data_IF_439356830457
#
_entry.id   IF_439356830457
#
_cell.length_a   1.000
_cell.length_b   1.000
_cell.length_c   1.000
_cell.angle_alpha   90.00
_cell.angle_beta   90.00
_cell.angle_gamma   90.00
#
_symmetry.space_group_name_H-M   'P 1'
#
loop_
_entity.id
_entity.type
_entity.pdbx_description
1 polymer ?
#
# COMPACT_ATOMS: atom_id res chain seq x y z
N UNK A 1 -12.99 -8.71 -3.73
CA UNK A 1 -12.34 -9.20 -2.11
C UNK A 1 -12.59 -7.11 -2.06
N UNK A 2 -12.84 -6.75 -0.53
CA UNK A 2 -12.91 -5.08 -0.48
C UNK A 2 -12.14 -4.83 0.85
N UNK A 3 -11.78 -3.69 1.43
CA UNK A 3 -11.21 -3.23 2.72
C UNK A 3 -12.01 -3.06 3.34
N UNK A 4 -12.33 -3.66 4.47
CA UNK A 4 -13.54 -2.91 5.45
C UNK A 4 -13.10 -1.39 6.34
N UNK A 5 -12.24 -2.10 7.18
CA UNK A 5 -11.97 -1.48 8.19
C UNK A 5 -10.03 -0.95 8.59
N UNK A 6 -9.78 0.30 8.97
CA UNK A 6 -8.69 0.47 8.72
C UNK A 6 -8.31 0.76 10.52
N UNK A 7 -7.06 0.08 10.98
CA UNK A 7 -6.43 0.49 12.06
C UNK A 7 -5.56 1.08 12.63
N UNK A 8 -5.82 2.24 12.93
CA UNK A 8 -3.93 2.79 12.77
C UNK A 8 -3.55 3.21 14.36
N UNK A 9 -2.38 3.40 14.35
CA UNK A 9 -2.05 4.19 15.60
C UNK A 9 -2.10 5.20 15.98
N UNK A 10 -2.15 5.53 17.50
CA UNK A 10 -2.57 6.96 18.29
C UNK A 10 -2.22 7.84 17.48
N UNK A 11 -1.18 8.26 16.83
CA UNK A 11 -0.38 9.12 16.21
C UNK A 11 -0.05 9.20 14.62
N UNK A 12 -0.89 8.43 14.33
CA UNK A 12 -1.04 7.62 12.98
C UNK A 12 -2.29 7.98 11.95
N UNK A 13 -2.24 9.19 11.35
CA UNK A 13 -3.46 9.87 10.27
C UNK A 13 -3.53 8.76 9.34
N UNK A 14 -5.30 8.24 9.52
CA UNK A 14 -5.55 7.20 8.38
C UNK A 14 -5.11 7.69 6.81
N UNK A 15 -5.39 8.92 6.43
CA UNK A 15 -5.61 9.08 5.04
C UNK A 15 -3.86 8.50 4.43
N UNK A 16 -2.77 9.17 5.35
CA UNK A 16 -1.64 8.97 5.52
C UNK A 16 -0.91 7.08 5.45
N UNK A 17 -1.72 6.70 6.06
CA UNK A 17 -1.62 4.91 6.05
C UNK A 17 -2.10 4.55 4.33
N UNK A 18 -3.72 5.04 4.08
CA UNK A 18 -4.39 4.25 3.48
C UNK A 18 -3.39 5.08 1.82
N UNK A 19 -2.86 6.65 1.67
CA UNK A 19 -2.35 6.65 0.57
C UNK A 19 -0.98 6.00 0.34
N UNK A 20 0.11 5.44 1.68
CA UNK A 20 0.94 4.61 0.95
C UNK A 20 0.78 3.37 0.80
N UNK A 21 -0.16 2.69 1.74
CA UNK A 21 -0.30 1.66 1.72
C UNK A 21 -1.02 1.16 0.26
N UNK A 22 -2.32 1.91 -0.18
CA UNK A 22 -3.22 2.22 -1.44
C UNK A 22 -1.67 2.22 -2.62
N UNK A 23 -0.73 3.31 -2.53
CA UNK A 23 0.65 3.25 -3.39
C UNK A 23 1.18 2.29 -3.51
N UNK A 24 1.42 1.61 -2.74
CA UNK A 24 2.52 0.17 -2.25
C UNK A 24 2.13 -0.74 -3.20
N UNK A 25 0.35 -1.53 -2.85
CA UNK A 25 -0.29 -2.37 -3.62
C UNK A 25 -0.62 -1.74 -4.78
N UNK A 26 -0.71 -0.71 -5.20
CA UNK A 26 -1.31 -0.53 -6.60
C UNK A 26 -0.58 -1.15 -7.80
N UNK A 27 0.77 -1.45 -7.32
CA UNK A 27 1.42 -2.42 -8.63
C UNK A 27 1.28 -4.47 -8.14
N UNK A 28 0.61 -4.69 -7.29
CA UNK A 28 0.47 -6.01 -7.00
C UNK A 28 -0.63 -6.45 -7.31
N UNK A 29 -0.63 -8.14 -8.14
CA UNK A 29 -1.68 -9.03 -8.83
C UNK A 29 -2.18 -9.29 -7.80
N UNK A 30 -2.13 -9.60 -6.33
CA UNK A 30 -3.06 -10.48 -5.52
C UNK A 30 -4.12 -9.54 -5.25
N UNK A 31 -5.19 -10.46 -5.24
CA UNK A 31 -6.47 -10.02 -4.86
C UNK A 31 -6.56 -9.06 -3.80
N UNK A 32 -6.14 -9.28 -2.79
CA UNK A 32 -6.14 -8.39 -1.45
C UNK A 32 -5.42 -7.48 -1.73
N UNK A 33 -3.91 -7.26 -2.22
CA UNK A 33 -3.71 -6.04 -2.55
C UNK A 33 -4.65 -4.93 -3.25
N UNK A 34 -4.82 -5.78 -4.43
CA UNK A 34 -6.08 -4.90 -5.02
C UNK A 34 -7.11 -3.98 -4.40
N UNK A 35 -7.80 -5.08 -3.48
CA UNK A 35 -8.85 -4.74 -2.71
C UNK A 35 -8.38 -3.47 -1.68
N UNK A 36 -6.94 -3.65 -1.72
CA UNK A 36 -6.58 -2.68 -0.54
C UNK A 36 -6.26 -0.87 -1.51
N UNK A 37 -5.71 -1.14 -2.45
CA UNK A 37 -5.49 -0.24 -3.66
C UNK A 37 -6.83 0.46 -3.92
N UNK A 38 -7.57 -0.26 -4.40
CA UNK A 38 -9.02 0.39 -4.38
C UNK A 38 -9.84 1.07 -3.60
N UNK A 39 -9.86 0.56 -2.36
CA UNK A 39 -10.60 1.14 -0.82
C UNK A 39 -9.33 2.16 -0.90
N UNK A 40 -8.29 2.70 -0.55
CA UNK A 40 -7.53 3.54 -0.56
C UNK A 40 -8.11 5.06 -1.36
N UNK A 41 -7.96 4.74 -3.09
CA UNK A 41 -8.65 5.45 -3.78
C UNK A 41 -10.00 5.70 -3.54
N UNK A 42 -10.94 5.36 -3.89
CA UNK A 42 -12.44 5.48 -3.22
C UNK A 42 -12.36 6.34 -2.07
N UNK A 43 -11.42 5.72 -0.60
CA UNK A 43 -11.59 6.84 0.52
C UNK A 43 -10.79 7.90 0.54
N UNK A 44 -10.04 8.28 -0.24
CA UNK A 44 -9.08 9.86 -0.44
C UNK A 44 -9.26 10.68 -1.61
N UNK A 45 -10.43 9.81 -2.75
CA UNK A 45 -10.65 10.77 -3.74
C UNK A 45 -10.24 11.05 -4.39
N UNK A 46 -8.80 10.30 -4.74
CA UNK A 46 -7.43 11.08 -5.64
C UNK A 46 -7.17 9.41 -5.70
N UNK A 47 -6.00 9.91 -7.47
CA UNK A 47 -5.22 8.99 -7.91
C UNK A 47 -4.32 8.22 -6.82
N UNK A 48 -3.95 7.15 -6.95
CA UNK A 48 -2.72 6.53 -5.81
C UNK A 48 -1.08 7.01 -6.73
N UNK A 49 -0.37 7.64 -5.73
CA UNK A 49 0.91 7.73 -6.69
C UNK A 49 1.72 6.46 -6.71
N UNK A 50 2.51 6.67 -8.09
CA UNK A 50 3.41 5.41 -8.63
C UNK A 50 4.21 5.25 -6.98
N UNK A 51 4.37 3.82 -6.95
CA UNK A 51 4.89 3.20 -5.82
C UNK A 51 6.80 3.39 -6.49
N UNK A 52 7.25 4.31 -5.20
CA UNK A 52 8.94 4.23 -5.27
C UNK A 52 9.56 3.22 -5.22
N UNK A 53 10.17 2.53 -6.09
CA UNK A 53 11.18 1.48 -6.11
C UNK A 53 11.99 1.02 -4.33
N UNK A 54 11.12 -0.11 -3.94
CA UNK A 54 12.22 -0.23 -2.49
C UNK A 54 13.58 -0.51 -2.79
N UNK A 55 14.56 -0.07 -2.49
CA UNK A 55 16.28 0.06 -2.47
C UNK A 55 15.99 -1.79 -2.11
N UNK A 56 16.59 -2.46 -3.03
CA UNK A 56 16.85 -4.60 -2.56
C UNK A 56 18.37 -3.93 -1.72
N UNK A 57 17.91 -4.53 -0.63
CA UNK A 57 18.66 -4.55 0.32
C UNK A 57 20.23 -6.07 -0.58
N UNK A 58 21.26 -5.32 -0.41
CA UNK A 58 21.98 -6.46 -0.68
C UNK A 58 22.71 -7.61 -0.43
N UNK A 59 22.22 -7.72 1.03
CA UNK A 59 22.25 -8.91 1.88
C UNK A 59 21.57 -10.27 1.22
N UNK A 60 20.24 -10.34 0.24
CA UNK A 60 20.00 -11.29 -0.34
C UNK A 60 20.41 -12.02 -1.67
N UNK A 61 21.66 -11.32 -2.29
CA UNK A 61 22.76 -12.30 -2.77
C UNK A 61 23.57 -13.19 -2.20
N UNK A 62 23.81 -13.77 -0.73
CA UNK A 62 24.68 -14.50 -0.47
C UNK A 62 24.56 -15.84 0.11
N UNK A 63 23.31 -16.81 -1.16
CA UNK A 63 23.10 -17.68 0.06
C UNK A 63 22.60 -18.19 -1.94
N UNK A 64 23.81 -18.61 -2.48
CA UNK A 64 23.95 -19.80 -3.33
C UNK A 64 25.07 -20.79 -3.35
#
# INVERSE_FOLDING_TARGET
>A
MTLLTVHTAQDTDENTVLRLAGALEHSSEHPIAQAVATGAADRLGATLPTPKTSPTSPDSASRA
#
